data_IF_244461400695
#
_entry.id   IF_244461400695
#
_cell.length_a   1.000
_cell.length_b   1.000
_cell.length_c   1.000
_cell.angle_alpha   90.00
_cell.angle_beta   90.00
_cell.angle_gamma   90.00
#
_symmetry.space_group_name_H-M   'P 1'
#
loop_
_entity.id
_entity.type
_entity.pdbx_description
1 polymer ?
#
# COMPACT_ATOMS: atom_id res chain seq x y z
N UNK A 1 -55.90 -5.10 39.93
CA UNK A 1 -55.72 -5.92 38.74
C UNK A 1 -54.47 -4.55 38.19
N UNK A 2 -53.11 -4.94 38.08
CA UNK A 2 -52.21 -3.75 37.10
C UNK A 2 -51.83 -4.55 36.03
N UNK A 3 -51.45 -3.78 35.45
CA UNK A 3 -50.78 -3.60 33.80
C UNK A 3 -49.72 -3.83 33.57
N UNK A 4 -49.11 -4.75 32.78
CA UNK A 4 -47.40 -4.31 32.86
C UNK A 4 -46.98 -3.76 31.92
N UNK A 5 -46.69 -2.90 32.08
CA UNK A 5 -45.63 -1.63 31.20
C UNK A 5 -44.78 -2.45 30.76
N UNK A 6 -44.59 -3.06 29.19
CA UNK A 6 -43.81 -3.65 28.15
C UNK A 6 -42.84 -2.73 27.95
N UNK A 7 -41.73 -2.84 28.71
CA UNK A 7 -40.36 -2.10 28.14
C UNK A 7 -39.28 -2.23 26.66
N UNK A 8 -39.84 -1.50 26.13
CA UNK A 8 -39.31 -1.63 24.46
C UNK A 8 -38.03 -1.22 24.23
N UNK A 9 -36.99 -2.22 24.57
CA UNK A 9 -35.65 -1.51 24.39
C UNK A 9 -35.37 -1.08 22.94
N UNK A 10 -35.00 0.38 22.67
CA UNK A 10 -34.65 0.67 21.63
C UNK A 10 -32.68 0.11 21.30
N UNK A 11 -32.38 -0.45 20.41
CA UNK A 11 -31.37 -1.16 20.07
C UNK A 11 -31.46 0.11 19.12
N UNK A 12 -30.11 0.94 19.31
CA UNK A 12 -29.57 1.31 18.40
C UNK A 12 -28.23 0.95 17.38
N UNK A 13 -28.79 0.77 16.08
CA UNK A 13 -28.14 0.43 15.45
C UNK A 13 -26.84 1.13 14.96
N UNK A 14 -25.46 1.34 15.80
CA UNK A 14 -24.68 1.99 14.89
C UNK A 14 -24.13 0.92 14.10
N UNK A 15 -24.39 1.68 12.84
CA UNK A 15 -23.47 1.32 11.44
C UNK A 15 -22.25 1.95 11.18
N UNK A 16 -21.37 1.14 11.35
CA UNK A 16 -20.33 1.66 11.12
C UNK A 16 -19.57 1.94 9.94
N UNK A 17 -19.33 2.75 9.33
CA UNK A 17 -19.49 3.16 7.84
C UNK A 17 -17.87 2.41 7.83
N UNK A 18 -17.73 1.42 7.13
CA UNK A 18 -16.50 0.80 6.67
C UNK A 18 -15.26 1.97 5.90
N UNK A 19 -14.64 2.54 6.13
CA UNK A 19 -13.56 3.43 5.56
C UNK A 19 -13.54 2.70 4.04
N UNK A 20 -13.94 3.51 2.54
CA UNK A 20 -13.66 3.07 1.61
C UNK A 20 -12.04 2.55 1.29
N UNK A 21 -12.02 1.45 1.31
CA UNK A 21 -10.76 0.83 0.50
C UNK A 21 -9.75 1.31 -0.27
N UNK A 22 -9.06 2.10 0.06
CA UNK A 22 -8.35 3.67 -1.04
C UNK A 22 -7.44 2.34 -1.11
N UNK A 23 -7.55 2.90 -2.38
CA UNK A 23 -6.54 1.93 -3.58
C UNK A 23 -5.12 2.63 -3.12
N UNK A 24 -4.33 1.19 -3.45
CA UNK A 24 -2.78 1.42 -2.95
C UNK A 24 -1.85 2.47 -3.15
N UNK A 25 -0.78 3.41 -2.79
CA UNK A 25 -0.22 3.65 -3.84
C UNK A 25 0.74 3.41 -4.77
N UNK A 26 0.98 2.71 -6.12
CA UNK A 26 1.87 2.06 -6.95
C UNK A 26 2.79 2.57 -7.13
N UNK A 27 4.10 2.08 -6.91
CA UNK A 27 4.75 2.63 -7.04
C UNK A 27 6.25 1.14 -7.89
N UNK A 28 6.14 1.86 -8.65
CA UNK A 28 7.60 1.25 -9.86
C UNK A 28 8.44 1.85 -10.16
N UNK A 29 9.66 1.23 -9.79
CA UNK A 29 11.21 1.02 -9.97
C UNK A 29 11.60 0.37 -11.26
N UNK A 30 12.27 0.87 -12.22
CA UNK A 30 12.40 0.59 -13.28
C UNK A 30 13.82 0.71 -13.48
N UNK A 31 15.07 -0.05 -13.41
CA UNK A 31 15.94 0.44 -13.24
C UNK A 31 17.07 -1.13 -13.62
N UNK A 32 18.10 -0.67 -14.17
CA UNK A 32 19.16 -1.93 -14.20
C UNK A 32 19.09 -2.91 -13.32
N UNK A 33 18.84 -3.93 -12.68
CA UNK A 33 19.11 -4.48 -11.50
C UNK A 33 20.04 -6.04 -11.92
N UNK A 34 20.10 -6.25 -13.03
CA UNK A 34 21.09 -7.59 -13.46
C UNK A 34 22.32 -7.38 -14.14
N UNK A 35 23.16 -8.44 -14.26
CA UNK A 35 24.51 -7.68 -15.17
C UNK A 35 25.31 -6.21 -14.98
N UNK A 36 26.55 -6.21 -15.39
CA UNK A 36 27.33 -4.75 -15.39
C UNK A 36 26.15 -3.97 -14.65
N UNK A 37 27.17 -3.19 -13.70
CA UNK A 37 26.61 -1.74 -13.53
C UNK A 37 25.32 -1.95 -12.72
N UNK A 38 24.90 -2.76 -12.08
CA UNK A 38 23.71 -2.95 -11.65
C UNK A 38 23.87 -2.70 -9.83
N UNK A 39 24.68 -2.77 -9.51
CA UNK A 39 25.55 -2.70 -7.86
C UNK A 39 24.85 -2.07 -6.93
N UNK A 40 25.17 -0.55 -7.75
CA UNK A 40 24.18 1.11 -7.13
C UNK A 40 22.99 0.72 -7.48
N UNK A 41 22.61 0.24 -8.69
CA UNK A 41 21.04 0.41 -8.59
C UNK A 41 20.53 -0.92 -7.60
N UNK A 42 21.04 -2.00 -7.34
CA UNK A 42 20.39 -2.87 -6.50
C UNK A 42 20.30 -1.87 -4.83
N UNK A 43 21.45 -0.96 -4.42
CA UNK A 43 21.45 -0.10 -3.30
C UNK A 43 20.35 0.56 -3.31
N UNK A 44 20.05 0.81 -4.29
CA UNK A 44 19.01 2.25 -4.64
C UNK A 44 17.55 1.52 -4.18
N UNK A 45 17.39 0.61 -5.12
CA UNK A 45 16.19 -0.33 -4.79
C UNK A 45 16.07 -0.88 -3.78
N UNK A 46 16.96 -1.36 -2.69
CA UNK A 46 17.16 -1.65 -1.37
C UNK A 46 16.42 -0.60 -0.30
N UNK A 47 16.77 0.40 -0.34
CA UNK A 47 17.08 1.82 0.38
C UNK A 47 15.63 2.39 0.06
N UNK A 48 14.78 2.18 -1.58
CA UNK A 48 13.06 2.43 -1.68
C UNK A 48 12.81 1.50 -1.23
N UNK A 49 12.76 0.29 -1.26
CA UNK A 49 11.98 -0.82 -0.21
C UNK A 49 11.97 -0.54 1.07
N UNK A 50 12.93 -0.22 1.97
CA UNK A 50 12.93 -0.02 3.23
C UNK A 50 12.39 1.10 3.31
N UNK A 51 12.17 2.09 2.46
CA UNK A 51 11.45 3.73 2.78
C UNK A 51 10.24 3.25 2.90
N UNK A 52 9.78 2.88 1.42
CA UNK A 52 8.16 2.13 1.67
C UNK A 52 7.53 1.29 2.62
N UNK A 53 8.69 0.34 2.91
CA UNK A 53 7.93 -0.67 4.24
C UNK A 53 7.80 0.26 5.47
N UNK A 54 8.99 1.33 5.80
CA UNK A 54 8.68 2.10 6.98
C UNK A 54 8.15 3.05 6.72
N UNK A 55 7.54 3.65 5.64
CA UNK A 55 5.87 4.05 5.29
C UNK A 55 5.00 3.66 5.40
N UNK A 56 4.54 2.78 5.26
CA UNK A 56 3.75 1.41 5.55
C UNK A 56 3.24 1.28 7.07
N UNK A 57 4.92 1.00 7.40
CA UNK A 57 4.83 0.44 9.07
C UNK A 57 4.06 1.65 10.36
N UNK A 58 4.04 3.01 9.40
CA UNK A 58 3.84 4.54 10.31
C UNK A 58 2.46 5.20 9.69
N UNK A 59 1.45 4.09 8.80
CA UNK A 59 0.29 4.30 8.58
C UNK A 59 -0.05 4.60 7.01
N UNK A 60 0.82 4.76 6.40
CA UNK A 60 1.48 5.20 4.99
C UNK A 60 0.97 6.69 4.33
N UNK A 61 0.87 6.62 3.45
CA UNK A 61 0.47 8.36 3.01
C UNK A 61 -0.92 8.70 2.87
N UNK A 62 -1.06 9.14 3.83
CA UNK A 62 -2.98 9.43 4.05
C UNK A 62 -3.48 8.53 4.13
N UNK A 63 -3.43 7.66 4.87
CA UNK A 63 -4.10 6.39 5.57
C UNK A 63 -3.73 5.26 4.24
N UNK A 64 -2.90 5.52 3.49
CA UNK A 64 -2.78 4.59 2.13
C UNK A 64 -1.48 3.63 2.16
N UNK A 65 -1.00 2.31 1.98
CA UNK A 65 -0.18 1.85 2.25
C UNK A 65 0.46 1.86 0.44
N UNK A 66 1.76 1.84 0.39
CA UNK A 66 2.68 1.99 -0.70
C UNK A 66 2.93 0.25 -1.11
N UNK A 67 2.37 0.00 -2.41
CA UNK A 67 2.83 -1.05 -3.45
C UNK A 67 3.91 -0.89 -4.04
N UNK A 68 5.56 -1.15 -3.48
CA UNK A 68 6.40 -1.37 -4.41
C UNK A 68 6.66 -2.41 -5.23
N UNK A 69 6.96 -1.80 -6.57
CA UNK A 69 7.36 -2.72 -7.65
C UNK A 69 8.62 -2.59 -8.02
N UNK A 70 9.74 -3.79 -8.56
CA UNK A 70 10.92 -3.31 -9.05
C UNK A 70 11.03 -4.74 -10.35
N UNK A 71 10.98 -3.55 -11.45
CA UNK A 71 11.14 -4.43 -12.96
C UNK A 71 12.46 -3.84 -13.54
N UNK A 72 13.19 -5.05 -14.40
CA UNK A 72 14.37 -5.11 -14.04
C UNK A 72 14.54 -4.95 -15.66
N UNK A 73 15.46 -3.48 -16.22
CA UNK A 73 15.94 -3.14 -17.22
C UNK A 73 16.67 -3.73 -18.48
N UNK A 74 17.35 -4.42 -17.42
CA UNK A 74 18.83 -5.22 -18.27
C UNK A 74 19.63 -4.05 -18.58
N UNK A 75 19.54 -2.70 -18.23
CA UNK A 75 20.67 -1.72 -19.11
C UNK A 75 19.85 -1.52 -20.40
N UNK A 76 18.84 -2.01 -20.73
CA UNK A 76 18.62 -1.62 -22.13
C UNK A 76 17.03 -0.69 -21.82
N UNK A 77 17.12 0.94 -22.99
CA UNK A 77 16.19 1.60 -23.12
C UNK A 77 14.56 0.78 -23.57
N UNK A 78 14.84 -0.02 -24.24
CA UNK A 78 13.85 -0.89 -25.10
C UNK A 78 13.13 -1.98 -23.67
N UNK A 79 13.70 -2.53 -23.07
CA UNK A 79 13.61 -3.46 -22.08
C UNK A 79 13.01 -2.69 -20.85
N UNK A 80 13.14 -1.21 -20.95
CA UNK A 80 12.45 -0.05 -19.69
C UNK A 80 11.27 0.53 -20.57
N UNK A 81 11.16 -0.02 -22.08
CA UNK A 81 10.03 1.26 -22.19
C UNK A 81 8.63 0.05 -22.43
N UNK A 82 9.04 -1.15 -21.89
CA UNK A 82 8.05 -2.70 -21.98
C UNK A 82 7.27 -2.72 -20.40
N UNK A 83 7.68 -1.93 -19.63
CA UNK A 83 7.04 -1.67 -18.24
C UNK A 83 6.27 -0.58 -17.79
#
# INVERSE_FOLDING_TARGET
MAYPVKATIFATAVAFASPAAAEGIKIANIENFTGPGSTTNREYALAAKYWADTVNAAGGIKGNNIEYFEYDSQGSTATAAEK
#
